data_IF_082886892001
#
_entry.id   IF_082886892001
#
_cell.length_a   1.000
_cell.length_b   1.000
_cell.length_c   1.000
_cell.angle_alpha   90.00
_cell.angle_beta   90.00
_cell.angle_gamma   90.00
#
_symmetry.space_group_name_H-M   'P 1'
#
loop_
_entity.id
_entity.type
_entity.pdbx_description
1 polymer ?
#
# COMPACT_ATOMS: atom_id res chain seq x y z
N UNK A 1 22.64 -29.73 4.41
CA UNK A 1 21.17 -29.16 3.89
C UNK A 1 20.14 -29.78 4.62
N UNK A 2 19.72 -29.06 5.54
CA UNK A 2 17.94 -30.03 5.56
C UNK A 2 17.14 -29.42 4.31
N UNK A 3 16.28 -30.64 4.54
CA UNK A 3 15.10 -30.99 2.72
C UNK A 3 14.00 -30.08 3.31
N UNK A 4 13.96 -28.69 2.65
CA UNK A 4 12.76 -28.24 3.11
C UNK A 4 11.22 -29.11 2.62
N UNK A 5 10.58 -29.24 3.70
CA UNK A 5 9.58 -29.85 3.88
C UNK A 5 8.23 -29.26 2.84
N UNK A 6 7.22 -30.13 2.54
CA UNK A 6 6.11 -29.67 2.10
C UNK A 6 5.34 -28.82 3.02
N UNK A 7 5.56 -29.00 3.92
CA UNK A 7 4.94 -28.57 5.11
C UNK A 7 5.31 -27.11 5.05
N UNK A 8 6.28 -27.03 5.09
CA UNK A 8 7.28 -25.29 4.97
C UNK A 8 6.71 -24.47 3.95
N UNK A 9 6.69 -25.50 2.87
CA UNK A 9 6.64 -24.85 1.28
C UNK A 9 4.64 -24.12 1.59
N UNK A 10 4.21 -24.91 1.90
CA UNK A 10 2.71 -25.03 2.02
C UNK A 10 2.65 -23.40 2.86
N UNK A 11 2.91 -24.23 4.06
CA UNK A 11 3.15 -22.58 5.14
C UNK A 11 3.37 -21.51 4.17
N UNK A 12 4.48 -21.24 4.03
CA UNK A 12 5.10 -20.04 3.29
C UNK A 12 3.92 -19.87 2.13
N UNK A 13 3.51 -20.51 1.22
CA UNK A 13 2.77 -20.18 0.35
C UNK A 13 0.97 -19.70 0.99
N UNK A 14 0.13 -20.41 2.16
CA UNK A 14 -0.35 -19.95 3.13
C UNK A 14 -0.44 -18.27 3.17
N UNK A 15 0.75 -17.85 3.87
CA UNK A 15 1.34 -16.81 4.67
C UNK A 15 1.12 -15.67 3.36
N UNK A 16 2.08 -16.08 1.84
CA UNK A 16 1.88 -14.94 0.92
C UNK A 16 1.60 -15.23 0.02
N UNK A 17 0.80 -16.38 -0.47
CA UNK A 17 0.48 -16.31 -1.72
C UNK A 17 1.21 -16.65 -2.67
N UNK A 18 1.99 -16.87 -2.84
CA UNK A 18 3.23 -17.38 -3.83
C UNK A 18 3.03 -18.02 -4.67
N UNK A 19 3.65 -18.19 -5.63
CA UNK A 19 4.10 -19.48 -6.49
C UNK A 19 4.27 -21.00 -5.59
N UNK A 20 3.98 -22.05 -5.56
CA UNK A 20 4.81 -23.34 -4.91
C UNK A 20 6.36 -23.22 -5.13
N UNK A 21 6.76 -23.20 -6.22
CA UNK A 21 8.08 -22.88 -7.28
C UNK A 21 8.47 -21.53 -6.09
N UNK A 22 8.31 -20.37 -6.66
CA UNK A 22 9.05 -19.57 -5.89
C UNK A 22 8.66 -19.71 -4.41
N UNK A 23 7.95 -20.49 -3.30
CA UNK A 23 7.70 -20.72 -2.08
C UNK A 23 9.19 -21.49 -1.70
N UNK A 24 9.28 -22.65 -2.64
CA UNK A 24 10.32 -23.55 -2.32
C UNK A 24 12.10 -22.90 -2.63
N UNK A 25 12.00 -21.85 -3.54
CA UNK A 25 13.56 -21.37 -3.86
C UNK A 25 13.70 -20.24 -2.59
N UNK A 26 12.33 -19.75 -2.40
CA UNK A 26 12.76 -18.73 -1.07
C UNK A 26 13.21 -19.27 -0.15
N UNK A 27 12.74 -20.49 0.44
CA UNK A 27 13.01 -21.35 1.54
C UNK A 27 14.46 -22.04 1.44
N UNK A 28 14.89 -22.49 0.25
CA UNK A 28 15.95 -23.13 -0.04
C UNK A 28 17.13 -22.02 0.43
N UNK A 29 17.13 -20.19 -0.33
CA UNK A 29 17.60 -19.45 -0.26
C UNK A 29 18.24 -18.76 1.30
N UNK A 30 16.49 -19.26 1.77
CA UNK A 30 16.92 -18.65 3.56
C UNK A 30 17.09 -19.81 4.55
N UNK A 31 17.61 -21.18 3.90
CA UNK A 31 17.73 -22.12 4.61
C UNK A 31 16.87 -22.74 5.74
N UNK A 32 15.89 -22.53 5.11
CA UNK A 32 14.25 -22.81 5.82
C UNK A 32 13.48 -22.31 7.09
N UNK A 33 14.32 -20.97 6.82
CA UNK A 33 14.00 -20.03 7.81
C UNK A 33 12.54 -19.38 7.31
N UNK A 34 11.79 -19.23 7.75
CA UNK A 34 10.18 -18.88 7.06
C UNK A 34 9.94 -17.26 7.18
N UNK A 35 10.66 -15.95 7.81
CA UNK A 35 10.42 -14.99 8.04
C UNK A 35 11.78 -14.85 6.50
N UNK A 36 12.89 -15.44 6.63
CA UNK A 36 13.42 -14.65 5.84
C UNK A 36 12.89 -14.90 4.57
N UNK A 37 12.58 -16.47 4.09
CA UNK A 37 11.95 -16.67 3.10
C UNK A 37 10.32 -15.31 2.54
N UNK A 38 9.81 -15.11 3.64
CA UNK A 38 8.88 -14.02 3.50
C UNK A 38 9.65 -13.03 2.68
N UNK A 39 10.64 -12.47 3.62
CA UNK A 39 11.50 -11.25 2.92
C UNK A 39 11.88 -11.15 1.44
N UNK A 40 12.22 -12.52 1.35
CA UNK A 40 13.26 -12.77 -0.29
C UNK A 40 11.84 -12.81 -1.16
N UNK A 41 10.36 -13.11 -1.16
CA UNK A 41 8.93 -13.33 -1.90
C UNK A 41 8.98 -12.00 -2.09
N UNK A 42 8.97 -11.17 -0.99
CA UNK A 42 8.47 -9.58 -0.69
C UNK A 42 9.32 -9.16 -1.88
N UNK A 43 10.42 -8.88 -1.73
CA UNK A 43 11.71 -8.14 -2.66
C UNK A 43 11.57 -8.43 -3.72
N UNK A 44 11.02 -9.82 -4.30
CA UNK A 44 11.20 -10.29 -5.64
C UNK A 44 9.70 -10.27 -5.92
N UNK A 45 8.48 -10.01 -5.07
CA UNK A 45 7.38 -9.27 -5.59
C UNK A 45 7.34 -7.55 -6.08
N UNK A 46 8.79 -6.98 -5.18
CA UNK A 46 8.84 -5.72 -5.81
C UNK A 46 9.10 -5.49 -7.04
N UNK A 47 10.69 -6.43 -7.41
CA UNK A 47 10.95 -6.44 -8.77
C UNK A 47 10.07 -7.02 -9.43
N UNK A 48 8.98 -7.74 -9.69
CA UNK A 48 8.64 -8.16 -10.22
C UNK A 48 7.15 -6.92 -10.90
N UNK A 49 6.51 -6.34 -9.98
CA UNK A 49 6.10 -4.89 -9.93
C UNK A 49 6.92 -3.98 -10.71
N UNK A 50 7.57 -3.46 -10.74
CA UNK A 50 8.90 -2.72 -11.02
C UNK A 50 8.74 -2.58 -12.43
N UNK A 51 8.73 -4.03 -12.57
CA UNK A 51 8.54 -4.54 -14.25
C UNK A 51 7.80 -4.25 -14.90
N UNK A 52 7.16 -4.33 -14.38
CA UNK A 52 5.71 -4.28 -14.74
C UNK A 52 4.60 -2.22 -15.03
N UNK A 53 5.23 -1.75 -14.12
CA UNK A 53 5.24 -0.42 -14.21
C UNK A 53 4.62 0.44 -14.94
N UNK A 54 5.03 0.33 -16.12
CA UNK A 54 5.02 0.82 -17.64
C UNK A 54 4.30 0.36 -18.15
N UNK A 55 3.69 -1.03 -18.36
CA UNK A 55 2.59 -1.41 -18.70
C UNK A 55 0.77 -0.57 -18.43
N UNK A 56 0.35 -0.38 -19.53
CA UNK A 56 -0.90 0.29 -19.74
C UNK A 56 -1.88 -0.40 -19.02
N UNK A 57 -3.18 0.31 -18.29
CA UNK A 57 -3.91 -0.49 -17.13
C UNK A 57 -5.32 -0.11 -17.69
N UNK A 58 -5.84 -0.46 -18.82
CA UNK A 58 -7.12 -0.08 -19.46
C UNK A 58 -8.10 -0.34 -18.79
N UNK A 59 -8.38 -1.25 -17.95
CA UNK A 59 -9.42 -2.44 -17.64
C UNK A 59 -8.90 -2.00 -16.24
N UNK A 60 -10.41 -2.15 -15.31
CA UNK A 60 -10.67 -2.38 -13.45
C UNK A 60 -11.61 -1.70 -13.02
N UNK A 61 -12.01 -1.84 -11.59
CA UNK A 61 -13.00 -1.80 -11.45
C UNK A 61 -13.35 -0.18 -10.44
N UNK A 62 -14.65 0.40 -10.47
CA UNK A 62 -14.93 0.86 -9.16
C UNK A 62 -15.22 0.74 -8.06
N UNK A 63 -14.82 0.51 -6.64
CA UNK A 63 -15.18 -0.03 -5.70
C UNK A 63 -15.77 1.22 -4.38
N UNK A 64 -17.22 0.54 -4.01
CA UNK A 64 -17.41 1.53 -2.67
C UNK A 64 -17.59 1.16 -1.37
N UNK A 65 -17.22 1.74 -0.78
CA UNK A 65 -17.02 1.32 0.58
C UNK A 65 -17.73 2.19 1.21
N UNK A 66 -18.96 1.87 2.15
CA UNK A 66 -19.70 2.77 2.79
C UNK A 66 -19.55 2.16 4.57
N UNK A 67 -19.24 3.27 5.31
CA UNK A 67 -18.64 2.44 6.73
C UNK A 67 -20.34 2.88 7.50
N UNK A 68 -20.41 2.08 8.23
CA UNK A 68 -21.86 1.71 9.29
C UNK A 68 -21.30 1.49 10.58
N UNK A 69 -21.67 2.33 11.77
CA UNK A 69 -21.44 1.91 12.99
C UNK A 69 -22.41 0.71 13.53
N UNK A 70 -23.36 0.42 12.90
CA UNK A 70 -24.21 0.10 13.17
C UNK A 70 -25.32 -0.37 11.93
N UNK A 71 -26.52 -1.20 11.94
CA UNK A 71 -27.66 -1.37 11.19
C UNK A 71 -28.63 -0.32 11.14
N UNK A 72 -28.88 0.09 11.84
CA UNK A 72 -30.00 1.29 12.19
C UNK A 72 -29.27 2.33 11.77
N UNK A 73 -27.95 2.67 11.87
CA UNK A 73 -27.49 4.14 11.19
C UNK A 73 -27.11 4.51 10.26
N UNK A 74 -27.28 5.39 9.63
CA UNK A 74 -27.04 5.45 8.31
C UNK A 74 -25.24 5.85 8.38
N UNK A 75 -24.76 5.38 6.68
CA UNK A 75 -22.94 5.61 6.69
C UNK A 75 -22.99 6.90 6.69
N UNK A 76 -21.83 7.66 7.49
CA UNK A 76 -21.50 8.90 7.55
C UNK A 76 -20.31 9.19 6.79
N UNK A 77 -19.15 7.93 6.93
CA UNK A 77 -18.57 8.07 6.05
C UNK A 77 -18.47 7.36 4.80
N UNK A 78 -17.64 6.97 3.90
CA UNK A 78 -17.35 6.70 3.13
C UNK A 78 -16.67 6.63 1.81
N UNK A 79 -16.03 5.78 0.80
CA UNK A 79 -15.39 6.17 -0.12
C UNK A 79 -15.44 5.10 -1.43
N UNK A 80 -14.98 5.92 -2.38
CA UNK A 80 -14.92 5.21 -3.74
C UNK A 80 -13.74 5.21 -4.21
N UNK A 81 -12.72 3.93 -4.84
CA UNK A 81 -11.48 3.75 -5.24
C UNK A 81 -11.54 3.26 -6.67
N UNK A 82 -10.99 3.48 -7.54
CA UNK A 82 -10.56 3.45 -8.87
C UNK A 82 -9.21 2.31 -8.77
N UNK A 83 -9.69 0.99 -8.84
CA UNK A 83 -8.35 0.33 -8.96
C UNK A 83 -8.44 -0.36 -10.65
N UNK A 84 -7.19 0.09 -10.57
CA UNK A 84 -6.50 -0.61 -13.10
C UNK A 84 -5.78 -2.03 -12.65
N UNK A 85 -6.25 -2.68 -13.94
CA UNK A 85 -5.21 -3.91 -13.69
C UNK A 85 -5.15 -4.01 -15.68
N UNK A 86 -4.58 -4.99 -16.29
CA UNK A 86 -4.40 -5.38 -17.85
C UNK A 86 -5.79 -5.22 -18.49
N UNK A 87 -6.06 -6.32 -17.85
CA UNK A 87 -7.17 -7.32 -18.59
C UNK A 87 -8.52 -7.32 -17.72
N UNK A 88 -9.58 -6.95 -18.53
CA UNK A 88 -11.08 -7.87 -17.87
C UNK A 88 -11.24 -8.94 -17.31
N UNK A 89 -10.03 -9.95 -17.75
CA UNK A 89 -10.28 -11.03 -16.85
C UNK A 89 -10.25 -10.83 -15.41
N UNK A 90 -8.81 -10.19 -14.91
CA UNK A 90 -8.57 -9.81 -13.61
C UNK A 90 -9.26 -8.96 -13.04
N UNK A 91 -9.62 -8.17 -13.88
CA UNK A 91 -10.89 -7.15 -13.03
C UNK A 91 -11.90 -7.85 -12.41
N UNK A 92 -12.58 -8.93 -13.22
CA UNK A 92 -13.62 -9.74 -12.77
C UNK A 92 -12.92 -10.69 -11.57
N UNK A 93 -12.11 -10.60 -11.24
CA UNK A 93 -11.39 -11.62 -10.63
C UNK A 93 -11.60 -11.44 -9.03
N UNK A 94 -11.90 -12.28 -7.82
CA UNK A 94 -12.17 -12.23 -7.01
C UNK A 94 -10.70 -11.64 -6.35
N UNK A 95 -9.93 -12.13 -6.37
CA UNK A 95 -8.92 -11.39 -5.77
C UNK A 95 -8.68 -9.84 -5.48
N UNK A 96 -8.95 -9.48 -7.34
CA UNK A 96 -8.57 -7.90 -7.56
C UNK A 96 -9.95 -7.42 -6.74
N UNK A 97 -10.73 -7.66 -6.59
CA UNK A 97 -12.06 -6.91 -6.04
C UNK A 97 -11.72 -7.22 -4.83
N UNK A 98 -11.57 -8.07 -3.47
CA UNK A 98 -10.62 -8.28 -2.86
C UNK A 98 -10.34 -7.00 -2.55
N UNK A 99 -9.05 -6.99 -3.46
CA UNK A 99 -8.11 -5.58 -3.40
C UNK A 99 -9.06 -4.38 -3.24
N UNK A 100 -9.29 -4.07 -3.92
CA UNK A 100 -10.52 -2.94 -4.40
C UNK A 100 -10.74 -2.47 -2.96
N UNK A 101 -11.69 -3.62 -2.62
CA UNK A 101 -12.66 -3.65 -1.20
C UNK A 101 -11.67 -3.14 -0.26
N UNK A 102 -10.12 -3.85 0.17
CA UNK A 102 -9.48 -3.73 1.27
C UNK A 102 -9.32 -2.13 1.14
N UNK A 103 -8.93 -1.75 -0.05
CA UNK A 103 -8.48 -0.19 -0.27
C UNK A 103 -9.73 0.95 -0.48
N UNK A 104 -10.78 0.64 -0.42
CA UNK A 104 -11.89 1.21 -0.11
C UNK A 104 -11.81 1.52 1.73
N UNK A 105 -11.75 0.67 2.24
CA UNK A 105 -12.32 0.25 3.38
C UNK A 105 -10.55 1.14 4.03
N UNK A 106 -9.68 1.04 3.88
CA UNK A 106 -8.40 1.59 4.24
C UNK A 106 -8.36 3.41 3.88
N UNK A 107 -9.11 3.67 2.50
CA UNK A 107 -9.20 5.10 2.45
C UNK A 107 -10.12 5.65 3.15
N UNK A 108 -11.45 5.13 3.84
CA UNK A 108 -12.94 5.27 4.85
C UNK A 108 -11.69 5.60 6.08
N UNK A 109 -10.89 4.58 6.92
CA UNK A 109 -10.44 4.47 7.82
C UNK A 109 -9.42 5.79 7.62
N UNK A 110 -8.71 5.62 6.89
CA UNK A 110 -6.96 6.62 7.12
C UNK A 110 -6.98 8.10 6.40
N UNK A 111 -8.10 8.01 5.99
CA UNK A 111 -8.13 9.60 5.33
C UNK A 111 -6.72 10.03 4.53
N UNK A 112 -6.61 9.38 3.79
CA UNK A 112 -5.53 9.75 2.82
C UNK A 112 -6.00 11.22 2.19
N UNK A 113 -5.06 11.62 1.43
CA UNK A 113 -5.10 12.83 0.74
C UNK A 113 -4.88 12.82 -0.86
N UNK A 114 -3.35 11.94 -1.22
CA UNK A 114 -3.51 11.74 -2.57
C UNK A 114 -2.94 10.07 -2.80
N UNK A 115 -2.79 9.53 -3.78
CA UNK A 115 -2.28 8.20 -4.01
C UNK A 115 -0.97 7.69 -3.54
N UNK A 116 -0.13 7.99 -4.41
CA UNK A 116 1.49 8.16 -3.94
C UNK A 116 2.12 9.83 -3.93
N UNK A 117 3.57 9.95 -3.46
CA UNK A 117 4.16 11.03 -3.35
C UNK A 117 4.20 12.09 -4.60
N UNK A 118 3.94 11.30 -6.01
CA UNK A 118 4.45 12.07 -7.17
C UNK A 118 2.76 12.45 -7.08
N UNK A 119 1.77 11.93 -6.51
CA UNK A 119 0.75 12.95 -6.71
C UNK A 119 0.30 14.02 -5.99
N UNK A 120 1.51 14.53 -5.17
CA UNK A 120 1.16 15.75 -3.95
C UNK A 120 2.30 16.66 -4.85
N UNK A 121 1.26 18.18 -4.95
CA UNK A 121 1.68 19.12 -5.23
C UNK A 121 2.64 19.66 -5.05
N UNK A 122 3.77 19.90 -6.01
CA UNK A 122 5.01 20.57 -5.54
C UNK A 122 5.28 21.89 -4.49
N UNK A 123 3.89 22.71 -4.97
CA UNK A 123 3.78 24.07 -4.18
C UNK A 123 3.47 23.43 -2.05
N UNK A 124 2.78 21.90 -2.32
CA UNK A 124 2.01 21.62 -1.24
C UNK A 124 3.26 20.90 -0.02
N UNK A 125 4.18 20.63 -0.91
CA UNK A 125 5.25 19.68 -1.10
C UNK A 125 6.56 21.25 0.15
N UNK A 126 6.47 21.77 -0.47
CA UNK A 126 7.42 23.42 -0.94
C UNK A 126 6.77 24.05 0.76
N UNK A 127 5.43 24.28 0.66
CA UNK A 127 4.78 25.27 2.02
C UNK A 127 5.15 24.13 3.10
N UNK A 128 4.83 22.66 3.18
CA UNK A 128 5.20 21.86 4.49
C UNK A 128 6.84 22.07 4.62
N UNK A 129 7.74 22.42 3.61
CA UNK A 129 9.14 22.02 4.26
C UNK A 129 8.96 23.59 4.81
N UNK A 130 8.78 24.82 4.39
CA UNK A 130 9.03 25.99 4.78
C UNK A 130 7.58 26.37 6.25
N UNK A 131 6.73 25.02 6.54
CA UNK A 131 6.53 25.02 7.90
C UNK A 131 7.05 24.81 8.61
N UNK A 132 7.63 23.26 8.15
CA UNK A 132 8.76 22.70 9.35
C UNK A 132 9.99 23.52 9.57
N UNK A 133 10.39 24.22 8.78
CA UNK A 133 11.90 25.31 8.83
C UNK A 133 11.17 26.39 10.18
N UNK A 134 10.46 26.53 9.93
CA UNK A 134 9.72 27.84 11.04
C UNK A 134 9.26 26.90 12.28
N UNK A 135 8.69 26.21 12.49
CA UNK A 135 8.50 25.14 13.97
C UNK A 135 10.01 24.76 14.38
N UNK A 136 10.97 24.43 13.73
CA UNK A 136 12.25 23.80 14.31
C UNK A 136 12.90 25.43 14.83
N UNK A 137 12.83 26.51 14.26
CA UNK A 137 13.36 27.79 14.65
C UNK A 137 12.86 28.37 16.18
N UNK A 138 11.21 28.01 16.12
CA UNK A 138 10.21 28.60 16.96
C UNK A 138 10.96 27.59 18.59
N UNK A 139 10.91 25.95 18.10
CA UNK A 139 11.26 25.06 19.28
C UNK A 139 12.52 25.45 19.91
N UNK A 140 13.20 26.45 19.68
CA UNK A 140 14.33 26.65 20.42
C UNK A 140 16.12 25.82 20.23
N UNK A 141 15.55 25.22 19.30
CA UNK A 141 16.64 24.61 18.96
C UNK A 141 17.80 25.76 18.50
N UNK A 142 19.68 25.04 18.75
CA UNK A 142 20.39 25.92 18.76
C UNK A 142 20.97 25.83 17.79
N UNK A 143 20.03 25.95 16.43
CA UNK A 143 20.70 26.45 15.05
C UNK A 143 19.63 26.11 14.22
N UNK A 144 19.40 26.42 13.24
CA UNK A 144 18.45 26.24 11.67
C UNK A 144 18.26 24.69 11.75
N UNK A 145 17.08 23.82 11.45
CA UNK A 145 17.14 22.57 11.71
C UNK A 145 17.79 21.85 10.25
N UNK A 146 18.13 20.81 10.45
CA UNK A 146 19.47 20.44 9.36
C UNK A 146 18.61 19.84 8.45
N UNK A 147 18.90 19.31 7.17
CA UNK A 147 18.30 19.17 5.83
C UNK A 147 17.72 17.49 5.84
N UNK A 148 18.21 16.50 7.39
CA UNK A 148 17.95 15.40 7.24
C UNK A 148 16.88 15.67 8.35
N UNK A 149 16.80 16.87 9.13
CA UNK A 149 15.78 16.45 10.42
C UNK A 149 14.25 16.98 9.22
N UNK A 150 14.56 17.79 8.60
CA UNK A 150 13.33 18.48 7.88
C UNK A 150 12.87 17.20 6.33
N UNK A 151 13.82 16.11 6.09
CA UNK A 151 13.81 15.45 5.48
C UNK A 151 13.19 14.45 5.78
N UNK A 152 13.09 13.89 7.05
CA UNK A 152 12.62 12.91 8.22
C UNK A 152 11.34 13.47 8.40
N UNK A 153 11.11 14.81 8.69
CA UNK A 153 9.64 15.21 8.70
C UNK A 153 8.83 14.93 7.52
N UNK A 154 9.66 15.35 6.60
CA UNK A 154 8.70 15.27 5.17
C UNK A 154 8.06 13.56 4.75
N UNK A 155 9.36 12.49 4.97
CA UNK A 155 9.04 11.38 5.27
C UNK A 155 7.44 11.06 6.14
N UNK A 156 7.27 11.42 7.12
CA UNK A 156 6.66 11.42 8.07
C UNK A 156 5.17 11.89 7.50
N UNK A 157 5.11 13.49 6.57
CA UNK A 157 3.69 13.88 5.99
C UNK A 157 3.73 12.70 4.75
N UNK A 158 4.24 12.26 3.84
CA UNK A 158 4.20 11.68 3.22
C UNK A 158 3.29 10.65 3.42
N UNK A 159 3.84 9.29 4.75
CA UNK A 159 3.23 8.06 5.28
C UNK A 159 1.64 8.59 5.75
N UNK A 160 1.98 10.15 6.68
CA UNK A 160 0.21 10.51 6.67
C UNK A 160 -0.85 10.84 5.56
N UNK A 161 -0.33 11.22 4.62
CA UNK A 161 -1.38 11.58 3.54
C UNK A 161 -0.90 11.19 2.25
N UNK A 162 -0.25 9.87 1.59
CA UNK A 162 0.08 9.05 0.54
C UNK A 162 -0.72 8.12 0.92
N UNK A 163 -1.81 7.24 0.40
CA UNK A 163 -2.28 6.15 0.49
C UNK A 163 -1.50 4.76 0.50
N UNK A 164 -0.87 5.33 -0.50
CA UNK A 164 0.71 3.72 -0.61
C UNK A 164 1.79 3.68 0.56
N UNK A 165 1.74 4.64 1.29
CA UNK A 165 2.91 4.97 2.07
C UNK A 165 2.24 4.33 3.32
N UNK A 166 1.01 4.60 3.67
CA UNK A 166 0.34 4.60 4.90
C UNK A 166 0.27 3.32 5.24
N UNK A 167 0.73 3.05 6.84
CA UNK A 167 0.64 1.90 7.40
C UNK A 167 -1.13 0.73 7.01
N UNK A 168 -1.43 -0.01 6.66
CA UNK A 168 -2.40 -0.64 6.41
C UNK A 168 -3.37 -0.87 7.32
N UNK A 169 -4.46 -0.46 7.70
CA UNK A 169 -4.99 -0.17 8.65
C UNK A 169 -5.42 -2.05 9.62
N UNK A 170 -5.39 -3.34 9.34
CA UNK A 170 -5.56 -4.49 9.75
C UNK A 170 -4.15 -4.60 10.04
N UNK A 171 -2.82 -4.38 9.43
CA UNK A 171 -1.76 -4.88 9.49
C UNK A 171 -0.77 -3.75 9.40
N UNK A 172 -0.26 -2.92 10.50
CA UNK A 172 0.13 -2.00 10.77
C UNK A 172 1.88 -2.07 10.05
N UNK A 173 2.33 -3.10 10.55
CA UNK A 173 3.42 -3.23 10.21
C UNK A 173 3.90 -3.61 8.30
N UNK A 174 2.36 -3.55 7.53
CA UNK A 174 2.68 -3.81 6.06
C UNK A 174 2.29 -2.51 5.85
N UNK A 175 2.76 -1.88 4.44
CA UNK A 175 1.96 -0.33 4.21
C UNK A 175 1.29 -0.82 2.52
N UNK A 176 0.01 0.55 2.71
CA UNK A 176 -0.94 0.06 1.25
C UNK A 176 -0.35 -0.56 0.32
N UNK A 177 1.18 -0.11 -0.04
CA UNK A 177 1.86 -0.39 -1.65
C UNK A 177 2.15 -1.61 -1.31
N UNK A 178 2.12 -1.90 -0.27
CA UNK A 178 2.72 -3.72 0.08
C UNK A 178 1.75 -4.49 -0.91
N UNK A 179 0.29 -4.07 -0.57
CA UNK A 179 -0.79 -5.04 -0.72
C UNK A 179 -0.96 -5.09 -2.25
N UNK A 180 -0.83 -3.67 -2.90
CA UNK A 180 -0.76 -3.91 -4.35
C UNK A 180 0.26 -4.60 -4.83
N UNK A 181 1.67 -4.91 -4.69
CA UNK A 181 2.98 -5.26 -4.63
C UNK A 181 2.67 -7.17 -5.25
N UNK A 182 1.96 -6.99 -3.59
CA UNK A 182 1.70 -8.49 -3.57
C UNK A 182 0.72 -9.08 -4.50
N UNK A 183 -0.58 -8.61 -5.12
CA UNK A 183 -1.66 -8.36 -6.03
C UNK A 183 -0.84 -8.61 -7.70
N UNK A 184 0.04 -7.65 -7.57
CA UNK A 184 0.86 -7.92 -9.03
C UNK A 184 1.66 -9.46 -9.53
N UNK A 185 1.68 -9.53 -7.97
CA UNK A 185 3.12 -10.90 -7.95
C UNK A 185 1.87 -12.23 -7.98
N UNK A 186 0.97 -11.93 -7.49
CA UNK A 186 0.23 -13.25 -7.26
C UNK A 186 -0.78 -13.15 -8.87
N UNK A 187 -1.71 -11.60 -9.42
CA UNK A 187 -2.10 -11.47 -10.89
C UNK A 187 -1.07 -11.61 -12.04
N UNK A 188 0.07 -11.43 -11.67
CA UNK A 188 0.71 -11.48 -12.67
C UNK A 188 0.50 -10.27 -13.96
N UNK A 189 -0.16 -9.19 -13.87
CA UNK A 189 -0.79 -7.97 -14.34
C UNK A 189 0.12 -6.27 -13.20
N UNK A 190 -0.13 -5.75 -14.42
CA UNK A 190 0.53 -4.42 -13.36
C UNK A 190 -1.06 -3.50 -12.93
N UNK A 191 -1.04 -3.22 -11.84
CA UNK A 191 -2.16 -2.82 -10.62
C UNK A 191 -2.04 -1.06 -10.47
N UNK A 192 -2.52 -0.52 -10.47
CA UNK A 192 -2.53 0.90 -10.02
C UNK A 192 -3.70 1.36 -9.37
N UNK A 193 -3.27 2.02 -8.31
CA UNK A 193 -4.90 2.53 -7.69
C UNK A 193 -4.93 4.27 -8.76
N UNK A 194 -5.71 3.70 -9.28
CA UNK A 194 -5.61 5.29 -10.53
C UNK A 194 -6.13 6.64 -9.71
N UNK A 195 -6.99 6.82 -8.36
CA UNK A 195 -7.74 7.79 -7.61
C UNK A 195 -8.69 7.07 -7.16
N UNK A 196 -8.83 8.11 -5.80
CA UNK A 196 -10.33 7.94 -4.77
C UNK A 196 -11.12 9.19 -4.46
N UNK A 197 -11.97 8.93 -3.79
CA UNK A 197 -12.86 10.25 -3.55
C UNK A 197 -13.13 9.49 -2.13
N UNK A 198 -12.83 10.49 -1.02
CA UNK A 198 -13.98 10.44 0.65
C UNK A 198 -14.74 11.39 1.32
N UNK A 199 -15.46 10.88 1.62
CA UNK A 199 -16.79 11.61 1.80
C UNK A 199 -17.33 11.33 3.25
N UNK A 200 -16.91 12.39 4.26
CA UNK A 200 -17.68 12.26 5.46
C UNK A 200 -18.37 13.41 5.88
N UNK A 201 -19.53 13.57 6.76
CA UNK A 201 -20.39 14.20 7.13
C UNK A 201 -19.37 15.43 8.79
N UNK A 202 -18.54 14.47 9.13
CA UNK A 202 -17.86 15.38 10.02
C UNK A 202 -16.52 16.21 9.44
N UNK A 203 -16.50 15.89 8.61
CA UNK A 203 -15.16 16.75 8.04
C UNK A 203 -15.47 17.52 6.75
N UNK A 204 -16.37 18.75 7.28
CA UNK A 204 -17.21 19.73 6.25
C UNK A 204 -16.49 21.24 6.52
#
# INVERSE_FOLDING_TARGET
>A
MDRISTEQIRELREATGAGMMDCRRALEEAGGDLQEAIGILRKKGFDQAAKRAGRETGNGVVEAYLHRTSEDYPPQVGALVELNCETDFVAKGPEFRRLARELAMHVTAANPRYVSREDVPAGVVEEERLQLQRRAEQNGGTGPATEEEIDGQLQAFFKETCLLEQPYFREPDQVVNDLVVEAISRLQENITVRRFSRFSIKEG
#
